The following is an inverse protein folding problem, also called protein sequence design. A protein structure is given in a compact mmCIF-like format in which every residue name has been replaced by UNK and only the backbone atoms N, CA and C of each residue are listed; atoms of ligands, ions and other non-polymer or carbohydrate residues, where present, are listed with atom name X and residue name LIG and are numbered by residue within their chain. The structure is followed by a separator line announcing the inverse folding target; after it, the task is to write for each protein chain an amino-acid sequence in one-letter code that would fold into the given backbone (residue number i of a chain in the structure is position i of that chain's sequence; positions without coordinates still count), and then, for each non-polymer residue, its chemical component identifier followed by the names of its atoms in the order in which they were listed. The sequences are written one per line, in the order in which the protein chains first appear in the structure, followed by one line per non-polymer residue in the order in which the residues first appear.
data_IF_172018453201
#
_entry.id   IF_172018453201
#
_cell.length_a   1.000
_cell.length_b   1.000
_cell.length_c   1.000
_cell.angle_alpha   90.00
_cell.angle_beta   90.00
_cell.angle_gamma   90.00
#
_symmetry.space_group_name_H-M   'P 1'
#
loop_
_entity.id
_entity.type
_entity.pdbx_description
1 polymer ?
#
# COMPACT_ATOMS: atom_id res chain seq x y z
N UNK A 1 10.07 -6.34 -20.41
CA UNK A 1 9.41 -6.61 -18.79
C UNK A 1 7.93 -6.01 -18.35
N UNK A 2 7.50 -6.42 -17.81
CA UNK A 2 6.55 -5.46 -17.93
C UNK A 2 6.30 -5.11 -16.41
N UNK A 3 6.34 -3.90 -16.36
CA UNK A 3 6.54 -2.67 -15.12
C UNK A 3 5.20 -3.13 -14.46
N UNK A 4 4.77 -2.90 -12.74
CA UNK A 4 3.75 -2.77 -12.27
C UNK A 4 3.83 -1.75 -11.06
N UNK A 5 2.57 -1.59 -10.75
CA UNK A 5 2.88 -0.92 -9.14
C UNK A 5 1.71 -2.01 -8.48
N UNK A 6 2.85 -2.08 -7.34
CA UNK A 6 1.97 -2.47 -5.87
C UNK A 6 1.76 -1.43 -5.04
N UNK A 7 0.26 -1.73 -5.29
CA UNK A 7 -0.32 -0.48 -3.98
C UNK A 7 -0.93 -0.69 -2.85
N UNK A 8 -0.83 -0.60 -1.31
CA UNK A 8 -1.83 -1.13 -0.60
C UNK A 8 -1.97 0.48 0.26
N UNK A 9 -3.14 0.42 1.11
CA UNK A 9 -3.32 0.86 2.17
C UNK A 9 -3.18 0.00 3.55
N UNK A 10 -2.82 0.75 4.60
CA UNK A 10 -1.66 -0.19 5.44
C UNK A 10 -2.23 0.79 6.70
N UNK A 11 -2.23 0.20 7.93
CA UNK A 11 -2.21 1.22 9.35
C UNK A 11 -1.27 1.74 9.89
N UNK A 12 -0.41 2.85 9.97
CA UNK A 12 0.71 3.50 10.36
C UNK A 12 1.40 3.14 11.21
N UNK A 13 1.24 2.30 12.46
CA UNK A 13 2.12 0.94 13.23
C UNK A 13 2.09 0.02 12.98
N UNK A 14 2.36 -0.19 11.61
CA UNK A 14 3.02 -0.81 10.75
C UNK A 14 3.95 -0.59 9.97
N UNK A 15 4.25 0.37 9.92
CA UNK A 15 5.33 1.63 9.14
C UNK A 15 6.70 0.72 8.94
N UNK A 16 7.31 0.10 10.61
CA UNK A 16 8.31 0.21 11.11
C UNK A 16 8.50 -1.18 10.36
N UNK A 17 7.83 -2.40 11.06
CA UNK A 17 7.85 -3.92 10.22
C UNK A 17 7.41 -4.13 8.75
N UNK A 18 7.07 -2.94 8.00
CA UNK A 18 6.75 -3.45 6.85
C UNK A 18 8.06 -3.01 6.62
N UNK A 19 8.30 -1.45 6.32
CA UNK A 19 10.07 -1.38 5.90
C UNK A 19 10.99 -2.36 5.90
N UNK A 20 11.14 -3.15 7.10
CA UNK A 20 12.26 -4.06 7.34
C UNK A 20 11.78 -5.44 6.39
N UNK A 21 10.49 -5.84 6.53
CA UNK A 21 10.00 -7.05 5.55
C UNK A 21 10.55 -6.16 3.83
N UNK A 22 10.29 -5.31 3.87
CA UNK A 22 10.64 -4.93 2.38
C UNK A 22 12.45 -4.69 1.90
N UNK A 23 13.12 -4.18 3.11
CA UNK A 23 14.35 -4.31 2.70
C UNK A 23 14.72 -5.24 2.89
N UNK A 24 14.65 -6.26 3.17
CA UNK A 24 14.59 -7.81 3.35
C UNK A 24 14.90 -8.55 2.05
N UNK A 25 13.92 -7.62 1.10
CA UNK A 25 13.80 -8.31 -0.58
C UNK A 25 15.06 -8.30 -1.18
N UNK A 26 15.56 -9.25 -1.31
CA UNK A 26 16.63 -8.76 -2.37
C UNK A 26 16.43 -7.95 -3.81
N UNK A 27 17.76 -6.83 -4.40
CA UNK A 27 17.10 -6.12 -5.23
C UNK A 27 15.45 -5.02 -5.18
N UNK A 28 15.37 -4.82 -3.82
CA UNK A 28 14.00 -4.14 -3.88
C UNK A 28 14.49 -2.71 -4.16
N UNK A 29 12.96 -2.13 -4.97
CA UNK A 29 13.54 -0.69 -5.84
C UNK A 29 13.38 0.19 -5.17
N UNK A 30 12.90 0.30 -4.17
CA UNK A 30 12.06 1.36 -3.16
C UNK A 30 10.94 1.15 -2.50
N UNK A 31 10.45 1.89 -1.99
CA UNK A 31 8.76 2.28 -1.91
C UNK A 31 9.03 3.91 -1.49
N UNK A 32 7.32 4.64 -1.79
CA UNK A 32 6.57 6.00 -1.31
C UNK A 32 6.06 5.71 -0.86
N UNK A 33 5.75 6.68 0.68
CA UNK A 33 4.32 6.40 1.11
C UNK A 33 3.77 8.35 0.87
N UNK A 34 2.40 7.88 1.08
CA UNK A 34 1.45 9.14 1.14
C UNK A 34 0.46 8.54 2.40
N UNK A 35 0.68 9.89 3.51
CA UNK A 35 -0.43 9.93 4.22
C UNK A 35 -1.81 9.93 3.39
N UNK A 36 -2.48 9.48 4.43
CA UNK A 36 -4.17 9.18 3.91
C UNK A 36 -5.35 8.72 4.99
N UNK A 37 -6.52 8.81 4.94
CA UNK A 37 -7.23 9.11 5.89
C UNK A 37 -8.53 8.04 5.08
N UNK A 38 -9.22 6.93 5.49
CA UNK A 38 -10.07 6.87 5.55
C UNK A 38 -11.18 5.71 6.74
N UNK A 39 -12.43 5.17 5.87
CA UNK A 39 -13.02 4.92 7.07
C UNK A 39 -13.43 3.18 5.91
N UNK A 40 -13.74 2.23 6.70
CA UNK A 40 -14.62 1.26 6.01
C UNK A 40 -16.15 0.89 6.57
N UNK A 41 -16.92 1.07 5.36
CA UNK A 41 -18.30 1.31 6.00
C UNK A 41 -18.78 0.41 6.43
N UNK A 42 -19.81 0.62 7.72
CA UNK A 42 -20.02 -0.20 8.69
C UNK A 42 -21.48 -1.24 7.26
N UNK A 43 -21.17 -2.72 7.90
CA UNK A 43 -22.36 -3.65 7.86
C UNK A 43 -23.61 -3.54 8.07
N UNK A 44 -24.06 -2.78 8.98
CA UNK A 44 -25.03 -2.46 9.68
C UNK A 44 -25.06 -0.69 10.40
N UNK A 45 -25.98 0.16 10.00
CA UNK A 45 -26.01 1.58 10.10
C UNK A 45 -27.49 1.50 11.36
N UNK A 46 -27.32 1.58 12.51
CA UNK A 46 -28.12 2.46 13.26
C UNK A 46 -27.51 3.33 13.46
N UNK A 47 -28.70 4.78 13.38
CA UNK A 47 -28.92 6.43 13.31
C UNK A 47 -27.79 6.59 13.96
N UNK A 48 -26.79 7.45 12.57
CA UNK A 48 -25.53 8.44 13.08
C UNK A 48 -26.29 9.81 12.97
N UNK A 49 -25.77 11.06 13.94
CA UNK A 49 -26.23 12.32 14.14
C UNK A 49 -25.48 12.72 12.97
N UNK A 50 -25.22 13.92 12.77
CA UNK A 50 -24.17 14.75 11.42
C UNK A 50 -22.80 15.02 12.10
N UNK A 51 -22.70 15.14 13.26
CA UNK A 51 -21.64 15.09 14.16
C UNK A 51 -20.85 13.67 14.01
N UNK A 52 -21.50 13.11 13.97
CA UNK A 52 -20.57 11.40 13.93
C UNK A 52 -20.25 10.92 12.13
N UNK A 53 -20.85 12.06 11.43
CA UNK A 53 -20.68 11.62 9.88
C UNK A 53 -19.17 12.05 9.84
N UNK A 54 -18.92 13.65 10.41
CA UNK A 54 -17.64 13.87 10.35
C UNK A 54 -16.50 13.06 11.13
N UNK A 55 -16.71 12.20 11.90
CA UNK A 55 -15.04 11.25 12.47
C UNK A 55 -15.11 10.50 12.02
N UNK A 56 -15.65 9.69 10.87
CA UNK A 56 -15.76 8.23 10.44
C UNK A 56 -14.30 7.87 10.28
N UNK A 57 -13.15 9.00 9.31
CA UNK A 57 -11.94 9.08 8.91
C UNK A 57 -10.92 8.50 10.10
N UNK A 58 -10.04 7.42 9.78
CA UNK A 58 -9.24 6.91 10.49
C UNK A 58 -7.79 7.00 9.67
N UNK A 59 -6.82 7.55 10.47
CA UNK A 59 -5.46 7.25 9.27
C UNK A 59 -4.91 6.15 9.15
N UNK A 60 -4.75 6.35 7.53
CA UNK A 60 -3.96 5.14 6.87
C UNK A 60 -3.03 5.38 6.25
N UNK A 61 -1.67 4.85 5.89
CA UNK A 61 -0.76 5.00 4.81
C UNK A 61 -1.10 4.25 3.67
N UNK A 62 -0.99 4.95 2.64
CA UNK A 62 -0.63 4.44 1.33
C UNK A 62 0.38 4.25 0.96
N UNK A 63 0.70 2.96 0.53
CA UNK A 63 1.85 2.11 -0.03
C UNK A 63 2.19 2.37 -1.53
N UNK A 64 3.26 2.57 -2.01
CA UNK A 64 3.60 2.89 -3.31
C UNK A 64 4.83 2.09 -3.84
N UNK A 65 5.02 1.05 -4.49
CA UNK A 65 6.01 0.29 -5.11
C UNK A 65 6.13 -0.15 -6.57
N UNK A 66 6.75 0.49 -7.25
CA UNK A 66 7.02 -0.16 -8.83
C UNK A 66 8.16 -0.89 -8.44
N UNK A 67 7.71 -2.17 -9.94
CA UNK A 67 8.51 -3.24 -9.65
C UNK A 67 8.43 -3.95 -11.11
N UNK A 68 9.17 -4.62 -11.34
CA UNK A 68 8.88 -5.55 -12.44
C UNK A 68 7.75 -6.63 -12.12
N UNK A 69 7.25 -6.88 -12.93
CA UNK A 69 6.29 -8.34 -13.07
C UNK A 69 6.76 -9.54 -11.87
N UNK A 70 7.65 -9.96 -12.16
CA UNK A 70 8.68 -11.03 -11.31
C UNK A 70 9.00 -10.61 -9.70
N UNK A 71 8.72 -9.58 -9.60
CA UNK A 71 8.92 -9.02 -7.66
C UNK A 71 7.18 -8.49 -7.23
N UNK A 72 6.53 -8.99 -8.02
CA UNK A 72 4.81 -8.58 -7.52
C UNK A 72 4.49 -9.60 -6.40
N UNK A 73 4.92 -10.89 -6.91
CA UNK A 73 4.44 -11.70 -5.37
C UNK A 73 5.49 -11.40 -4.12
N UNK A 74 6.63 -11.37 -4.46
CA UNK A 74 7.48 -11.52 -3.02
C UNK A 74 7.04 -9.89 -2.32
N UNK A 75 6.81 -8.98 -3.14
CA UNK A 75 6.93 -7.56 -2.58
C UNK A 75 5.28 -7.56 -1.94
N UNK A 76 4.18 -8.28 -2.68
CA UNK A 76 2.86 -8.36 -1.77
C UNK A 76 3.07 -9.01 -1.13
N UNK A 77 3.36 -10.48 -0.75
CA UNK A 77 3.72 -11.42 0.21
C UNK A 77 4.41 -10.70 1.53
N UNK A 78 5.26 -9.57 0.95
CA UNK A 78 6.02 -8.85 2.52
C UNK A 78 5.22 -7.68 2.79
N UNK A 79 4.19 -7.31 1.99
CA UNK A 79 3.51 -6.17 2.48
C UNK A 79 2.02 -6.94 3.59
N UNK A 80 1.43 -7.72 3.05
CA UNK A 80 0.78 -8.80 3.51
C UNK A 80 0.77 -8.90 5.01
N UNK A 81 1.88 -10.19 5.15
CA UNK A 81 2.60 -10.58 6.10
C UNK A 81 3.16 -9.49 7.23
N UNK A 82 3.76 -8.26 7.21
CA UNK A 82 4.07 -7.47 7.75
C UNK A 82 3.23 -6.72 8.37
N UNK A 83 2.24 -6.24 7.68
CA UNK A 83 0.69 -5.46 7.85
C UNK A 83 -0.14 -6.18 8.73
N UNK A 84 -0.54 -7.77 7.90
CA UNK A 84 -1.60 -8.49 8.80
C UNK A 84 -1.53 -8.67 10.70
N UNK A 85 -2.54 -8.47 11.37
CA UNK A 85 -3.02 -8.28 12.57
C UNK A 85 -3.82 -9.34 12.60
N UNK A 86 -4.84 -9.73 11.46
CA UNK A 86 -6.47 -10.40 11.77
C UNK A 86 -7.76 -9.60 12.41
N UNK A 87 -7.33 -8.30 12.24
CA UNK A 87 -8.35 -7.60 12.59
C UNK A 87 -8.83 -6.63 11.72
N UNK A 88 -10.22 -6.09 12.01
CA UNK A 88 -10.91 -5.33 10.88
C UNK A 88 -9.56 -3.92 10.35
N UNK A 89 -9.53 -3.63 9.25
CA UNK A 89 -8.94 -2.61 8.95
C UNK A 89 -7.56 -2.57 9.10
N UNK A 90 -6.97 -4.30 8.40
CA UNK A 90 -5.45 -4.70 8.38
C UNK A 90 -5.24 -4.02 6.86
N UNK A 91 -6.37 -3.45 6.52
CA UNK A 91 -6.15 -2.57 5.28
C UNK A 91 -6.24 -3.96 3.40
N UNK A 92 -5.94 -3.05 2.74
CA UNK A 92 -5.73 -3.59 1.17
C UNK A 92 -4.42 -3.63 0.51
N UNK A 93 -4.25 -4.62 -0.25
CA UNK A 93 -2.94 -5.04 -1.20
C UNK A 93 -3.34 -5.10 -3.06
N UNK A 94 -3.10 -4.36 -3.65
CA UNK A 94 -3.32 -4.83 -4.82
C UNK A 94 -1.95 -4.08 -6.19
N UNK A 95 -2.67 -4.81 -7.26
CA UNK A 95 -1.38 -4.41 -8.56
C UNK A 95 -2.10 -3.96 -9.37
N UNK A 96 -1.27 -2.41 -10.23
CA UNK A 96 -1.74 -1.67 -11.46
C UNK A 96 -0.89 -1.84 -12.56
N UNK A 97 -1.40 -2.15 -13.45
CA UNK A 97 -0.17 -2.00 -14.62
C UNK A 97 0.31 -1.21 -15.30
N UNK A 98 1.29 -0.80 -15.09
CA UNK A 98 2.21 0.12 -15.29
C UNK A 98 2.64 0.30 -16.91
N UNK A 99 2.05 1.09 -17.96
CA UNK A 99 2.21 1.73 -19.48
C UNK A 99 3.61 2.02 -19.59
N UNK A 100 4.67 2.62 -18.97
CA UNK A 100 5.65 3.38 -19.31
C UNK A 100 6.26 3.83 -17.88
N UNK A 101 7.12 3.61 -17.62
CA UNK A 101 8.42 4.32 -16.12
C UNK A 101 9.80 4.90 -17.35
N UNK A 102 10.01 5.99 -16.87
CA UNK A 102 11.34 6.49 -16.83
C UNK A 102 11.69 6.88 -15.59
N UNK A 103 13.03 6.62 -15.97
CA UNK A 103 13.94 7.19 -14.33
C UNK A 103 14.15 8.63 -14.90
N UNK A 104 14.29 9.60 -13.79
CA UNK A 104 14.36 10.94 -14.11
C UNK A 104 16.13 11.31 -14.12
N UNK A 105 17.06 10.59 -13.74
CA UNK A 105 18.28 10.78 -13.68
C UNK A 105 18.95 10.79 -15.20
N UNK A 106 18.56 9.85 -15.62
CA UNK A 106 19.77 9.56 -16.70
C UNK A 106 18.08 9.32 -17.86
N UNK A 107 17.11 9.25 -17.78
CA UNK A 107 15.93 9.28 -19.01
C UNK A 107 15.90 8.01 -19.42
N UNK A 108 16.38 6.60 -18.64
CA UNK A 108 16.35 5.56 -19.15
C UNK A 108 14.66 5.01 -18.76
N UNK A 109 14.30 4.55 -20.04
CA UNK A 109 13.05 3.75 -20.26
C UNK A 109 13.16 2.44 -19.28
N UNK A 110 12.46 2.38 -18.52
CA UNK A 110 12.83 1.06 -17.33
C UNK A 110 11.24 -0.03 -18.06
N UNK A 111 10.43 0.65 -19.02
CA UNK A 111 9.52 -0.65 -19.77
C UNK A 111 9.53 -0.99 -20.92
#
# INVERSE_FOLDING_TARGET
MTMKEIRAIVRPSRLERLRDALRAIPNFPGVTLFRAEGFTAPAAIDKRSVKEELTDFSDKVMVCVLAEASMVEPIRQAITTACHSGQVGDGLVWVVDIAEIHRIRDGQSLA
#
